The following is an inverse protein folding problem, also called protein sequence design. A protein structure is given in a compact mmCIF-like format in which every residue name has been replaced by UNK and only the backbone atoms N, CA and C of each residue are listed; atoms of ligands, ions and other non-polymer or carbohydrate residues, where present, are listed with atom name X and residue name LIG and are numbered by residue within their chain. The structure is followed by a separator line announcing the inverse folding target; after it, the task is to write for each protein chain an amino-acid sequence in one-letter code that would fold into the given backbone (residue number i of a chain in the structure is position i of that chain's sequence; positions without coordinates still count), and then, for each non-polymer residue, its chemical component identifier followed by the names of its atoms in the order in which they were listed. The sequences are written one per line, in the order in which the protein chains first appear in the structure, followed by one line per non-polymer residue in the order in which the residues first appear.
data_IF_438972576557
#
_entry.id   IF_438972576557
#
_cell.length_a   1.000
_cell.length_b   1.000
_cell.length_c   1.000
_cell.angle_alpha   90.00
_cell.angle_beta   90.00
_cell.angle_gamma   90.00
#
_symmetry.space_group_name_H-M   'P 1'
#
loop_
_entity.id
_entity.type
_entity.pdbx_description
1 polymer ?
#
# COMPACT_ATOMS: atom_id res chain seq x y z
N UNK A 1 -24.59 15.32 22.71
CA UNK A 1 -24.50 16.19 21.49
C UNK A 1 -23.15 16.14 21.01
N UNK A 2 -22.05 16.86 21.40
CA UNK A 2 -20.98 17.76 20.81
C UNK A 2 -19.74 16.69 21.25
N UNK A 3 -19.78 15.64 22.04
CA UNK A 3 -18.25 14.63 21.89
C UNK A 3 -19.16 13.43 20.80
N UNK A 4 -20.18 13.29 20.03
CA UNK A 4 -20.57 12.53 19.17
C UNK A 4 -20.19 13.02 17.67
N UNK A 5 -20.88 14.71 17.71
CA UNK A 5 -20.59 15.81 16.64
C UNK A 5 -19.22 15.30 16.40
N UNK A 6 -18.27 15.81 17.44
CA UNK A 6 -16.64 15.95 17.62
C UNK A 6 -16.21 13.93 17.21
N UNK A 7 -16.40 13.02 17.71
CA UNK A 7 -16.05 11.81 16.65
C UNK A 7 -16.66 11.56 15.02
N UNK A 8 -17.92 11.64 15.25
CA UNK A 8 -18.29 11.75 13.64
C UNK A 8 -17.36 12.79 12.46
N UNK A 9 -17.15 14.25 13.24
CA UNK A 9 -16.05 14.76 12.56
C UNK A 9 -15.25 14.29 11.90
N UNK A 10 -14.17 13.64 13.39
CA UNK A 10 -12.87 12.86 13.11
C UNK A 10 -12.78 11.73 12.55
N UNK A 11 -13.99 10.59 12.37
CA UNK A 11 -14.27 10.02 11.22
C UNK A 11 -14.37 10.28 9.79
N UNK A 12 -15.06 11.15 9.72
CA UNK A 12 -15.39 11.89 8.35
C UNK A 12 -14.23 12.41 7.96
N UNK A 13 -12.79 13.11 8.34
CA UNK A 13 -12.08 13.26 8.02
C UNK A 13 -10.93 12.21 7.55
N UNK A 14 -10.87 11.37 8.46
CA UNK A 14 -9.74 10.24 7.78
C UNK A 14 -10.32 9.91 6.69
N UNK A 15 -12.17 9.26 6.86
CA UNK A 15 -12.68 8.37 5.53
C UNK A 15 -12.74 9.48 4.46
N UNK A 16 -12.63 10.74 4.21
CA UNK A 16 -12.63 11.60 3.05
C UNK A 16 -11.06 11.22 2.96
N UNK A 17 -10.14 11.49 3.34
CA UNK A 17 -8.61 11.80 2.98
C UNK A 17 -8.41 10.32 2.66
N UNK A 18 -8.66 9.25 3.10
CA UNK A 18 -8.49 7.72 2.25
C UNK A 18 -9.19 7.39 1.07
N UNK A 19 -10.22 7.74 0.99
CA UNK A 19 -11.19 7.82 -0.06
C UNK A 19 -10.60 8.56 -1.24
N UNK A 20 -10.24 9.98 -1.29
CA UNK A 20 -9.33 10.86 -1.86
C UNK A 20 -7.69 10.05 -2.69
N UNK A 21 -7.43 10.09 -1.47
CA UNK A 21 -6.07 9.42 -2.15
C UNK A 21 -6.22 7.91 -2.80
N UNK A 22 -6.86 7.17 -2.47
CA UNK A 22 -6.88 5.78 -2.82
C UNK A 22 -7.89 5.95 -4.58
N UNK A 23 -8.88 7.16 -4.52
CA UNK A 23 -9.52 7.83 -5.94
C UNK A 23 -7.83 8.04 -6.62
N UNK A 24 -7.27 8.66 -6.32
CA UNK A 24 -6.16 9.78 -6.63
C UNK A 24 -4.84 8.22 -7.08
N UNK A 25 -4.77 7.42 -6.35
CA UNK A 25 -3.94 6.26 -6.67
C UNK A 25 -4.46 5.60 -8.20
N UNK A 26 -6.01 5.40 -8.08
CA UNK A 26 -6.51 4.58 -9.26
C UNK A 26 -6.65 5.38 -10.36
N UNK A 27 -7.08 6.87 -10.41
CA UNK A 27 -6.93 7.94 -11.25
C UNK A 27 -5.20 7.83 -12.07
N UNK A 28 -4.13 8.07 -11.43
CA UNK A 28 -2.70 8.47 -11.80
C UNK A 28 -2.14 6.90 -12.10
N UNK A 29 -2.16 5.78 -11.24
CA UNK A 29 -1.50 4.77 -11.42
C UNK A 29 -2.02 3.63 -12.42
N UNK A 30 -3.35 3.88 -12.51
CA UNK A 30 -4.36 2.95 -13.09
C UNK A 30 -4.36 3.64 -14.51
N UNK A 31 -5.25 4.26 -14.17
CA UNK A 31 -6.58 4.89 -15.72
C UNK A 31 -5.23 5.80 -16.27
N UNK A 32 -4.91 7.17 -15.95
CA UNK A 32 -3.87 7.74 -16.67
C UNK A 32 -2.27 7.00 -17.36
N UNK A 33 -2.22 6.16 -16.53
CA UNK A 33 -0.93 4.88 -17.11
C UNK A 33 -1.40 4.26 -18.51
N UNK A 34 -2.57 3.70 -17.62
CA UNK A 34 -2.59 2.45 -18.86
C UNK A 34 -4.16 2.76 -19.58
N UNK A 35 -4.53 3.12 -19.46
CA UNK A 35 -6.04 3.34 -19.99
C UNK A 35 -5.95 4.96 -20.76
N UNK A 36 -5.79 5.87 -20.24
CA UNK A 36 -5.33 6.65 -21.26
C UNK A 36 -4.08 7.71 -21.30
N UNK A 37 -2.80 7.34 -21.44
CA UNK A 37 -1.56 8.22 -21.77
C UNK A 37 -1.77 9.68 -21.95
N UNK A 38 -1.49 10.91 -21.40
CA UNK A 38 -1.46 11.77 -22.18
C UNK A 38 -2.98 13.06 -21.61
N UNK A 39 -3.99 12.39 -21.42
CA UNK A 39 -5.20 13.43 -21.11
C UNK A 39 -4.80 14.20 -19.96
N UNK A 40 -4.88 15.55 -20.21
CA UNK A 40 -4.95 16.80 -18.64
C UNK A 40 -6.16 16.20 -18.18
N UNK A 41 -6.01 16.20 -16.45
CA UNK A 41 -6.45 15.66 -15.43
C UNK A 41 -7.82 16.73 -15.81
N UNK A 42 -9.22 16.04 -15.99
CA UNK A 42 -10.40 16.29 -16.59
C UNK A 42 -11.45 16.06 -14.94
N UNK A 43 -11.59 17.66 -14.65
CA UNK A 43 -12.51 17.62 -13.22
C UNK A 43 -13.90 16.50 -13.08
N UNK A 44 -14.46 16.29 -14.44
CA UNK A 44 -15.52 15.52 -14.30
C UNK A 44 -14.92 13.71 -14.24
N UNK A 45 -14.17 13.16 -14.83
CA UNK A 45 -13.37 11.90 -14.67
C UNK A 45 -12.83 12.08 -12.97
N UNK A 46 -12.30 13.25 -12.43
CA UNK A 46 -12.24 12.93 -11.33
C UNK A 46 -13.13 12.70 -9.70
N UNK A 47 -13.76 13.27 -10.24
CA UNK A 47 -15.42 13.07 -9.65
C UNK A 47 -15.84 12.15 -10.08
N UNK A 48 -15.55 10.91 -11.33
CA UNK A 48 -16.44 10.20 -11.59
C UNK A 48 -15.51 8.98 -11.02
N UNK A 49 -14.38 9.01 -11.17
CA UNK A 49 -13.43 7.87 -10.30
C UNK A 49 -13.86 8.38 -8.27
N UNK A 50 -14.04 8.95 -7.91
CA UNK A 50 -14.38 9.41 -6.54
C UNK A 50 -15.69 8.84 -6.36
N UNK A 51 -16.74 8.70 -6.92
CA UNK A 51 -18.22 8.63 -7.02
C UNK A 51 -17.68 7.03 -6.35
N UNK A 52 -17.21 6.45 -8.10
CA UNK A 52 -16.90 4.81 -7.97
C UNK A 52 -16.18 4.40 -7.06
N UNK A 53 -15.34 4.97 -6.43
CA UNK A 53 -14.78 4.55 -5.28
C UNK A 53 -15.46 4.44 -4.29
N UNK A 54 -16.13 5.73 -3.80
CA UNK A 54 -16.92 6.06 -2.54
C UNK A 54 -18.23 4.52 -2.70
N UNK A 55 -18.88 4.31 -3.61
CA UNK A 55 -19.78 3.36 -3.96
C UNK A 55 -19.26 2.09 -3.56
N UNK A 56 -17.55 1.33 -4.25
CA UNK A 56 -16.90 0.25 -3.51
C UNK A 56 -16.61 -0.23 -2.09
N UNK A 57 -16.45 1.01 -1.39
CA UNK A 57 -15.83 1.51 -0.36
C UNK A 57 -17.55 1.52 0.30
N UNK A 58 -17.95 1.41 0.64
CA UNK A 58 -19.94 1.13 0.83
C UNK A 58 -20.19 0.01 0.88
N UNK A 59 -20.27 -0.50 -0.35
CA UNK A 59 -20.34 -2.06 -0.61
C UNK A 59 -19.06 -2.91 0.30
N UNK A 60 -17.99 -2.83 0.16
CA UNK A 60 -17.05 -3.59 1.18
C UNK A 60 -17.43 -3.42 2.50
N UNK A 61 -17.77 -2.01 3.38
CA UNK A 61 -18.35 -1.61 4.60
C UNK A 61 -19.47 -2.51 4.64
N UNK A 62 -20.35 -3.02 3.95
CA UNK A 62 -21.37 -4.15 4.21
C UNK A 62 -21.18 -5.00 4.20
N UNK A 63 -19.97 -5.82 3.79
CA UNK A 63 -19.62 -6.91 3.77
C UNK A 63 -18.65 -7.20 4.79
N UNK A 64 -17.99 -6.53 5.15
CA UNK A 64 -17.02 -6.55 6.14
C UNK A 64 -17.70 -6.78 8.15
N UNK A 65 -17.56 -8.18 7.99
CA UNK A 65 -18.67 -8.47 9.45
C UNK A 65 -17.42 -8.19 10.57
N UNK A 66 -15.94 -7.98 10.47
CA UNK A 66 -14.92 -8.31 11.55
C UNK A 66 -14.09 -6.96 10.89
N UNK A 67 -14.35 -5.45 11.67
CA UNK A 67 -13.94 -4.36 11.16
C UNK A 67 -11.75 -4.59 11.88
N UNK A 68 -11.94 -5.24 13.25
CA UNK A 68 -10.48 -5.59 13.67
C UNK A 68 -9.76 -6.40 12.98
N UNK A 69 -10.56 -7.72 12.48
CA UNK A 69 -9.52 -8.28 11.39
C UNK A 69 -9.36 -8.17 10.64
N UNK A 70 -10.30 -7.37 9.72
CA UNK A 70 -10.15 -6.87 8.41
C UNK A 70 -8.95 -6.05 8.30
N UNK A 71 -8.62 -4.81 9.62
CA UNK A 71 -7.44 -3.94 9.79
C UNK A 71 -6.09 -4.62 10.14
N UNK A 72 -6.29 -5.84 10.85
CA UNK A 72 -4.96 -6.35 11.27
C UNK A 72 -4.50 -6.98 10.01
N UNK A 73 -4.96 -7.57 8.73
CA UNK A 73 -4.90 -8.27 7.49
C UNK A 73 -4.60 -6.86 6.45
N UNK A 74 -5.14 -5.69 6.70
CA UNK A 74 -4.39 -5.09 6.13
C UNK A 74 -2.73 -4.14 6.30
N UNK A 75 -3.13 -3.95 8.10
CA UNK A 75 -1.73 -3.42 8.57
C UNK A 75 -0.77 -4.55 8.05
N UNK A 76 -0.98 -5.99 8.57
CA UNK A 76 0.09 -6.53 8.44
C UNK A 76 0.44 -6.77 7.07
N UNK A 77 -0.51 -6.87 6.12
CA UNK A 77 0.34 -6.37 5.05
C UNK A 77 0.68 -5.49 4.39
N UNK A 78 0.48 -4.21 4.53
CA UNK A 78 0.92 -2.84 4.45
C UNK A 78 2.39 -2.97 4.71
N UNK A 79 2.40 -3.34 6.15
CA UNK A 79 3.64 -3.07 6.59
C UNK A 79 4.61 -4.75 6.67
N UNK A 80 4.10 -5.16 6.50
CA UNK A 80 4.97 -6.68 5.57
C UNK A 80 5.52 -6.57 4.64
N UNK A 81 4.89 -6.10 3.68
CA UNK A 81 5.57 -5.59 2.20
C UNK A 81 6.09 -4.45 1.76
N UNK A 82 5.75 -3.45 2.58
CA UNK A 82 5.74 -2.01 1.79
C UNK A 82 6.86 -1.32 2.65
N UNK A 83 7.00 -1.86 3.78
CA UNK A 83 7.79 -0.41 5.03
C UNK A 83 9.62 -1.26 4.54
N UNK A 84 9.98 -2.38 4.23
CA UNK A 84 11.48 -2.77 3.55
C UNK A 84 11.46 -2.23 2.57
N UNK A 85 10.71 -2.26 1.32
CA UNK A 85 11.40 -1.38 0.24
C UNK A 85 11.64 0.20 0.03
N UNK A 86 10.31 0.62 0.60
CA UNK A 86 10.24 2.35 0.84
C UNK A 86 11.79 2.57 1.64
N UNK A 87 11.79 2.02 3.29
CA UNK A 87 13.07 2.40 4.02
C UNK A 87 14.52 2.33 2.93
N UNK A 88 14.02 1.01 2.39
CA UNK A 88 15.26 0.45 1.03
C UNK A 88 15.62 1.37 0.45
N UNK A 89 14.52 2.06 -0.76
CA UNK A 89 14.46 2.92 -1.27
C UNK A 89 15.37 4.49 -1.10
N UNK A 90 14.69 5.15 -0.08
CA UNK A 90 15.02 6.16 0.74
C UNK A 90 16.93 5.71 1.40
N UNK A 91 16.92 4.96 2.12
CA UNK A 91 18.68 4.77 2.73
C UNK A 91 19.68 3.86 2.48
N UNK A 92 19.18 3.55 1.08
CA UNK A 92 20.28 2.51 0.94
C UNK A 92 20.73 2.39 -0.73
N UNK A 93 21.90 2.79 -0.88
CA UNK A 93 22.84 3.69 -2.11
C UNK A 93 22.92 2.43 -3.00
N UNK A 94 22.30 1.40 -3.25
CA UNK A 94 22.53 0.84 -4.11
C UNK A 94 21.07 -0.37 -4.39
N UNK A 95 20.42 0.64 -3.94
CA UNK A 95 18.49 0.08 -3.99
C UNK A 95 18.18 -0.07 -5.66
N UNK A 96 17.74 -1.07 -5.85
CA UNK A 96 17.48 -1.96 -7.41
C UNK A 96 15.79 -1.77 -7.33
N UNK A 97 15.23 -1.63 -8.80
CA UNK A 97 13.76 -1.56 -8.73
C UNK A 97 13.33 -3.48 -8.88
N UNK A 98 14.28 -4.12 -9.25
CA UNK A 98 14.26 -5.76 -9.01
C UNK A 98 13.93 -6.00 -7.95
N UNK A 99 15.02 -5.29 -6.95
CA UNK A 99 14.92 -5.68 -5.30
C UNK A 99 14.08 -5.00 -4.66
N UNK A 100 13.17 -4.22 -5.00
CA UNK A 100 11.80 -3.79 -4.06
C UNK A 100 10.87 -4.55 -4.23
N UNK A 101 10.69 -5.09 -5.79
CA UNK A 101 9.31 -5.74 -6.46
C UNK A 101 9.72 -6.97 -5.76
N UNK A 102 10.89 -7.96 -5.68
CA UNK A 102 11.11 -9.02 -5.12
C UNK A 102 10.45 -8.80 -3.46
N UNK A 103 10.61 -8.06 -2.99
CA UNK A 103 10.63 -7.84 -1.71
C UNK A 103 9.05 -7.55 -1.20
N UNK A 104 8.36 -7.21 -2.11
CA UNK A 104 6.92 -6.99 -1.93
C UNK A 104 6.17 -7.94 -2.19
N UNK A 105 6.70 -8.56 -3.04
CA UNK A 105 5.94 -10.19 -3.26
C UNK A 105 6.03 -11.18 -2.40
N UNK A 106 7.74 -11.40 -1.67
CA UNK A 106 8.05 -12.50 -0.43
C UNK A 106 7.51 -11.75 0.70
N UNK A 107 7.37 -10.77 1.26
CA UNK A 107 7.21 -9.91 2.59
C UNK A 107 5.35 -10.10 2.18
N UNK A 108 4.55 -9.72 1.06
CA UNK A 108 3.35 -10.38 1.15
C UNK A 108 2.76 -12.29 1.76
N UNK A 109 4.00 -12.49 0.34
CA UNK A 109 3.22 -14.08 0.84
C UNK A 109 4.09 -14.68 2.06
N UNK A 110 4.73 -13.83 2.66
CA UNK A 110 5.25 -14.56 4.14
C UNK A 110 4.08 -14.33 5.42
N UNK A 111 3.85 -13.48 5.10
CA UNK A 111 2.82 -12.74 6.24
C UNK A 111 1.20 -13.38 5.88
N UNK A 112 1.18 -13.56 4.25
CA UNK A 112 -0.11 -14.09 3.83
C UNK A 112 -0.11 -16.03 4.64
N UNK A 113 1.04 -16.32 4.46
CA UNK A 113 1.61 -17.90 4.85
C UNK A 113 1.37 -18.19 6.47
N UNK A 114 2.06 -16.80 7.42
CA UNK A 114 1.76 -16.58 8.65
C UNK A 114 0.70 -16.82 9.12
N UNK A 115 -0.10 -15.76 8.48
CA UNK A 115 -1.58 -15.70 8.99
C UNK A 115 -2.50 -17.07 8.49
N UNK A 116 -2.23 -17.73 7.71
CA UNK A 116 -2.88 -19.27 7.46
C UNK A 116 -2.20 -19.70 8.17
N UNK A 117 -1.25 -20.08 8.99
CA UNK A 117 -0.62 -21.04 10.04
C UNK A 117 -1.26 -20.86 11.42
N UNK A 118 -0.93 -19.11 12.15
CA UNK A 118 -0.72 -18.93 13.08
C UNK A 118 -1.94 -18.32 13.77
N UNK A 119 -2.99 -17.89 12.64
CA UNK A 119 -4.29 -16.93 12.23
C UNK A 119 -4.25 -15.32 12.12
N UNK A 120 -5.21 -14.95 12.17
CA UNK A 120 -5.17 -13.63 11.66
C UNK A 120 -5.17 -12.70 12.35
N UNK A 121 -4.82 -12.66 13.77
CA UNK A 121 -5.11 -12.00 15.12
C UNK A 121 -3.22 -12.08 15.75
N UNK A 122 -2.75 -13.22 15.41
CA UNK A 122 -1.19 -13.66 16.18
C UNK A 122 -0.37 -12.49 15.40
N UNK A 123 0.36 -11.67 15.70
CA UNK A 123 1.26 -10.92 15.55
C UNK A 123 2.49 -11.13 14.90
N UNK A 124 3.34 -12.40 14.78
CA UNK A 124 4.20 -13.18 14.16
C UNK A 124 3.59 -12.57 12.68
N UNK A 125 3.40 -12.53 11.71
CA UNK A 125 2.82 -12.44 10.96
C UNK A 125 3.79 -10.76 10.36
N UNK A 126 3.87 -10.20 10.97
CA UNK A 126 4.88 -8.88 10.47
C UNK A 126 6.33 -9.22 10.35
N UNK A 127 6.48 -9.74 11.70
CA UNK A 127 7.72 -10.19 11.91
C UNK A 127 8.49 -10.94 10.90
N UNK A 128 7.77 -11.98 10.49
CA UNK A 128 8.01 -12.85 9.68
C UNK A 128 8.09 -12.18 8.47
N UNK A 129 7.21 -11.25 7.71
CA UNK A 129 6.66 -10.68 6.78
C UNK A 129 8.13 -9.69 6.46
N UNK A 130 8.55 -8.99 7.67
CA UNK A 130 9.29 -7.79 7.56
C UNK A 130 10.65 -8.32 7.36
N UNK A 131 11.28 -9.84 8.15
CA UNK A 131 12.61 -10.66 7.58
C UNK A 131 12.50 -11.07 6.41
N UNK A 132 11.72 -11.47 5.90
CA UNK A 132 11.15 -12.17 4.55
C UNK A 132 11.63 -10.64 3.68
N UNK A 133 10.95 -9.73 2.86
CA UNK A 133 11.11 -8.49 2.66
C UNK A 133 12.30 -8.02 2.78
N UNK A 134 13.00 -8.03 4.08
CA UNK A 134 13.96 -7.59 4.05
C UNK A 134 15.33 -8.64 3.25
N UNK A 135 15.43 -9.97 3.88
CA UNK A 135 16.21 -10.61 3.34
C UNK A 135 16.37 -10.80 1.70
N UNK A 136 15.40 -11.01 1.10
CA UNK A 136 14.92 -10.67 -0.18
C UNK A 136 15.33 -9.42 -0.72
N UNK A 137 14.89 -8.14 -0.30
CA UNK A 137 15.46 -6.74 -0.99
C UNK A 137 17.04 -6.48 -0.84
N UNK A 138 17.76 -7.07 0.26
CA UNK A 138 19.28 -7.05 0.50
C UNK A 138 19.70 -8.16 -0.87
N UNK A 139 19.50 -9.32 -0.86
CA UNK A 139 20.00 -10.80 -1.91
C UNK A 139 19.68 -10.38 -3.05
N UNK A 140 18.24 -9.62 -3.11
CA UNK A 140 18.06 -9.37 -4.83
C UNK A 140 18.74 -7.55 -5.11
N UNK A 141 18.77 -6.95 -4.35
CA UNK A 141 19.21 -5.95 -4.62
C UNK A 141 21.18 -5.68 -4.46
N UNK A 142 21.61 -6.88 -3.95
CA UNK A 142 23.19 -6.75 -4.20
C UNK A 142 23.32 -7.83 -5.60
N UNK A 143 22.69 -8.58 -5.95
CA UNK A 143 22.35 -9.57 -7.36
C UNK A 143 22.53 -8.76 -8.29
N UNK A 144 21.81 -7.50 -8.64
CA UNK A 144 21.28 -6.63 -9.43
C UNK A 144 21.20 -5.63 -9.48
N UNK A 145 21.26 -4.57 -10.55
CA UNK A 145 21.47 -3.23 -10.84
C UNK A 145 20.79 -2.53 -10.34
N UNK A 146 21.91 -1.22 -9.83
CA UNK A 146 21.09 0.01 -9.03
C UNK A 146 20.51 0.46 -9.94
N UNK A 147 19.52 0.92 -9.28
CA UNK A 147 18.13 1.78 -10.16
C UNK A 147 19.38 3.20 -11.18
N UNK A 148 18.32 3.22 -12.19
CA UNK A 148 19.02 4.45 -12.70
C UNK A 148 19.02 5.82 -12.39
N UNK A 149 17.88 5.95 -11.78
CA UNK A 149 18.30 7.63 -11.14
C UNK A 149 19.17 7.78 -9.86
N UNK A 150 19.77 6.04 -9.36
CA UNK A 150 20.42 6.71 -8.14
C UNK A 150 21.91 7.24 -8.86
N UNK A 151 22.15 6.50 -10.75
CA UNK A 151 23.40 6.84 -11.07
C UNK A 151 23.14 7.82 -11.44
N UNK A 152 22.34 9.07 -11.85
CA UNK A 152 22.24 10.42 -12.49
C UNK A 152 23.04 11.55 -11.68
N UNK A 153 23.02 10.93 -10.18
CA UNK A 153 23.39 12.18 -9.19
C UNK A 153 24.88 11.73 -9.66
N UNK A 154 25.86 12.68 -10.43
CA UNK A 154 26.98 13.23 -10.11
C UNK A 154 27.55 13.80 -9.13
N UNK A 155 28.43 13.51 -7.87
CA UNK A 155 29.08 14.03 -6.85
C UNK A 155 29.97 15.49 -7.59
#
# INVERSE_FOLDING_TARGET
GLVVAAALSAIMSTASGCLLAAATVLQEDIYARFLRPGTTSDIRLSRCITLLMGVAMLVLACLVNDVIAALSIAYNLLVGGLLVPIVGALLWRRASPQGAIASIVAGCLAVIACMARDGLLANSPIVYGLLASLATFVAVSLATRPAASLRAQPE
#
